data_IF_558311224539
#
_entry.id   IF_558311224539
#
_cell.length_a   1.000
_cell.length_b   1.000
_cell.length_c   1.000
_cell.angle_alpha   90.00
_cell.angle_beta   90.00
_cell.angle_gamma   90.00
#
_symmetry.space_group_name_H-M   'P 1'
#
loop_
_entity.id
_entity.type
_entity.pdbx_description
1 polymer ?
#
# COMPACT_ATOMS: atom_id res chain seq x y z
N UNK A 1 -8.99 2.98 0.49
CA UNK A 1 -8.45 3.43 -1.04
C UNK A 1 -8.75 4.81 -1.45
N UNK A 2 -8.86 6.19 -0.93
CA UNK A 2 -9.69 6.96 -1.51
C UNK A 2 -8.53 8.05 -1.59
N UNK A 3 -7.57 7.72 -1.57
CA UNK A 3 -6.80 8.78 -1.54
C UNK A 3 -6.14 9.14 -3.29
N UNK A 4 -5.70 7.46 -4.06
CA UNK A 4 -5.71 7.37 -5.21
C UNK A 4 -6.60 7.90 -6.26
N UNK A 5 -8.18 7.48 -5.79
CA UNK A 5 -9.12 7.72 -6.29
C UNK A 5 -9.21 9.38 -6.40
N UNK A 6 -9.28 10.19 -5.58
CA UNK A 6 -9.32 11.20 -5.19
C UNK A 6 -8.46 12.16 -5.65
N UNK A 7 -6.79 11.79 -5.81
CA UNK A 7 -5.98 12.74 -6.53
C UNK A 7 -6.25 12.13 -8.22
N UNK A 8 -6.74 11.31 -8.27
CA UNK A 8 -6.94 10.90 -9.80
C UNK A 8 -8.60 11.85 -10.69
N UNK A 9 -9.32 11.77 -9.53
CA UNK A 9 -10.28 12.11 -10.00
C UNK A 9 -9.78 14.45 -9.82
N UNK A 10 -9.15 14.36 -8.88
CA UNK A 10 -8.72 16.43 -8.83
C UNK A 10 -8.11 16.50 -10.65
N UNK A 11 -7.45 15.79 -10.42
CA UNK A 11 -6.25 15.94 -11.79
C UNK A 11 -6.80 16.09 -13.00
N UNK A 12 -8.06 15.23 -12.88
CA UNK A 12 -8.38 15.26 -14.36
C UNK A 12 -9.66 16.49 -14.40
N UNK A 13 -10.41 16.41 -13.45
CA UNK A 13 -11.07 17.95 -13.20
C UNK A 13 -10.07 19.29 -13.32
N UNK A 14 -9.06 19.46 -12.94
CA UNK A 14 -8.24 20.57 -12.94
C UNK A 14 -7.39 20.69 -14.37
N UNK A 15 -7.67 19.33 -15.29
CA UNK A 15 -6.91 19.59 -16.63
C UNK A 15 -8.33 20.12 -17.56
N UNK A 16 -9.53 19.85 -17.37
CA UNK A 16 -10.69 20.50 -17.57
C UNK A 16 -10.95 21.54 -17.66
N UNK A 17 -10.04 22.43 -16.60
CA UNK A 17 -10.51 23.95 -15.89
C UNK A 17 -9.02 24.68 -16.81
N UNK A 18 -8.31 23.55 -17.47
CA UNK A 18 -7.20 24.45 -18.26
C UNK A 18 -5.44 24.85 -16.90
N UNK A 19 -6.38 24.59 -15.44
CA UNK A 19 -5.12 25.11 -14.60
C UNK A 19 -4.03 23.29 -14.68
N UNK A 20 -3.02 23.25 -15.62
CA UNK A 20 -2.15 22.46 -15.66
C UNK A 20 -1.64 22.54 -14.31
N UNK A 21 -0.86 23.45 -13.91
CA UNK A 21 -0.11 23.30 -12.15
C UNK A 21 -0.63 22.30 -11.45
N UNK A 22 -2.29 22.55 -11.25
CA UNK A 22 -3.21 21.90 -10.10
C UNK A 22 -2.94 20.25 -10.70
N UNK A 23 -3.17 20.31 -11.80
CA UNK A 23 -3.26 19.25 -12.47
C UNK A 23 -1.71 18.25 -12.73
N UNK A 24 -0.98 18.68 -12.36
CA UNK A 24 0.36 18.14 -12.09
C UNK A 24 0.73 17.97 -10.75
N UNK A 25 0.13 18.70 -9.63
CA UNK A 25 0.24 18.67 -8.22
C UNK A 25 -0.32 17.68 -7.58
N UNK A 26 -1.77 17.51 -8.09
CA UNK A 26 -2.79 16.13 -7.96
C UNK A 26 -2.04 14.58 -8.77
N UNK A 27 -1.02 14.77 -9.61
CA UNK A 27 -0.22 13.83 -10.43
C UNK A 27 0.56 13.22 -9.58
N UNK A 28 1.45 14.24 -8.71
CA UNK A 28 2.53 13.81 -7.74
C UNK A 28 1.79 13.29 -6.78
N UNK A 29 0.82 13.95 -6.09
CA UNK A 29 0.17 13.17 -5.06
C UNK A 29 -0.62 11.84 -4.81
N UNK A 30 -0.85 11.09 -6.33
CA UNK A 30 -1.03 9.69 -7.16
C UNK A 30 -0.13 9.37 -6.61
N UNK A 31 1.10 9.60 -7.49
CA UNK A 31 2.36 8.75 -7.50
C UNK A 31 3.06 8.29 -5.90
N UNK A 32 2.74 9.43 -5.05
CA UNK A 32 2.97 9.36 -3.26
C UNK A 32 2.26 8.22 -2.90
N UNK A 33 0.75 8.22 -3.12
CA UNK A 33 0.17 7.52 -2.37
C UNK A 33 -0.15 5.71 -3.66
N UNK A 34 0.39 6.13 -4.66
CA UNK A 34 0.69 4.30 -5.27
C UNK A 34 1.90 4.17 -4.31
N UNK A 35 3.32 4.87 -4.49
CA UNK A 35 4.65 4.06 -3.51
C UNK A 35 4.54 3.78 -2.09
N UNK A 36 3.34 4.04 -2.05
CA UNK A 36 3.13 3.79 -0.24
C UNK A 36 2.39 2.31 -0.18
N UNK A 37 0.95 2.72 -1.17
CA UNK A 37 0.84 1.20 -1.08
C UNK A 37 1.53 0.25 -1.78
N UNK A 38 2.81 0.60 -2.57
CA UNK A 38 3.37 -0.79 -3.33
C UNK A 38 3.84 -0.62 -1.61
N UNK A 39 4.49 -0.01 -1.51
CA UNK A 39 5.17 -0.68 -0.01
C UNK A 39 4.49 -1.76 1.19
N UNK A 40 2.96 -1.13 1.04
CA UNK A 40 2.28 -2.19 1.56
C UNK A 40 1.92 -3.26 1.16
N UNK A 41 1.74 -3.36 0.10
CA UNK A 41 2.27 -4.73 -0.97
C UNK A 41 3.33 -5.44 -0.55
N UNK A 42 4.32 -4.98 -0.49
CA UNK A 42 5.25 -5.83 -0.18
C UNK A 42 5.88 -6.19 1.04
N UNK A 43 5.44 -5.62 2.19
CA UNK A 43 5.33 -5.56 3.75
C UNK A 43 4.11 -7.07 3.94
N UNK A 44 2.93 -7.06 2.97
CA UNK A 44 2.19 -8.14 2.91
C UNK A 44 2.66 -9.58 2.16
N UNK A 45 3.35 -9.47 1.02
CA UNK A 45 3.81 -10.64 0.63
C UNK A 45 5.22 -11.06 1.98
N UNK A 46 5.65 -10.53 2.32
CA UNK A 46 6.88 -11.05 3.84
C UNK A 46 6.03 -11.82 4.44
N UNK A 47 4.84 -10.89 4.94
CA UNK A 47 3.79 -11.55 5.93
C UNK A 47 3.20 -12.60 5.72
N UNK A 48 2.92 -12.67 4.65
CA UNK A 48 2.64 -14.24 3.87
C UNK A 48 3.30 -15.21 3.90
N UNK A 49 4.51 -15.16 3.45
CA UNK A 49 5.60 -15.98 3.50
C UNK A 49 5.91 -16.49 4.61
N UNK A 50 6.00 -15.74 5.61
CA UNK A 50 6.42 -15.98 7.14
C UNK A 50 4.87 -16.79 7.68
N UNK A 51 3.47 -16.20 7.66
CA UNK A 51 2.69 -17.28 7.48
C UNK A 51 2.62 -18.69 7.26
N UNK A 52 2.95 -18.87 5.82
CA UNK A 52 3.47 -19.87 5.55
C UNK A 52 4.33 -21.16 5.77
N UNK A 53 5.74 -20.39 6.39
CA UNK A 53 6.44 -20.41 7.26
C UNK A 53 6.62 -21.60 8.54
N UNK A 54 5.43 -20.90 9.32
CA UNK A 54 4.95 -21.19 10.28
C UNK A 54 4.19 -22.37 10.18
N UNK A 55 3.10 -22.16 9.23
CA UNK A 55 2.15 -23.31 9.08
C UNK A 55 3.11 -24.80 8.50
N UNK A 56 4.32 -24.72 8.09
CA UNK A 56 4.49 -25.65 7.98
C UNK A 56 5.76 -26.29 8.91
N UNK A 57 6.24 -25.47 9.78
CA UNK A 57 7.08 -25.76 11.20
C UNK A 57 5.47 -26.14 11.89
N UNK A 58 4.38 -25.66 12.31
CA UNK A 58 3.27 -26.42 12.82
C UNK A 58 3.13 -27.71 12.32
N UNK A 59 2.99 -27.85 11.36
CA UNK A 59 2.87 -29.58 10.54
C UNK A 59 3.92 -30.30 10.92
N UNK A 60 5.50 -29.76 11.00
CA UNK A 60 6.33 -30.96 11.48
C UNK A 60 6.44 -31.24 13.07
N UNK A 61 5.55 -30.80 13.84
CA UNK A 61 5.30 -30.48 15.39
C UNK A 61 6.39 -29.58 16.15
N UNK A 62 6.61 -28.60 15.06
CA UNK A 62 7.47 -27.54 16.19
C UNK A 62 6.34 -25.88 16.35
N UNK A 63 6.25 -25.96 17.49
CA UNK A 63 5.28 -24.71 18.19
C UNK A 63 5.98 -23.70 18.08
N UNK A 64 5.68 -22.34 16.96
CA UNK A 64 5.91 -21.46 16.87
C UNK A 64 5.03 -20.42 16.79
N UNK A 65 4.76 -19.26 17.28
CA UNK A 65 3.93 -18.34 16.87
C UNK A 65 4.75 -16.87 16.47
N UNK A 66 3.60 -16.32 15.65
CA UNK A 66 3.86 -15.03 15.16
C UNK A 66 3.86 -13.86 16.59
N UNK A 67 5.00 -13.13 16.66
CA UNK A 67 4.89 -11.88 17.48
C UNK A 67 4.58 -10.61 16.77
N UNK A 68 3.63 -10.43 16.25
CA UNK A 68 3.43 -9.13 16.00
C UNK A 68 3.61 -7.41 16.89
N UNK A 69 4.44 -6.96 16.78
CA UNK A 69 4.69 -5.42 17.57
C UNK A 69 3.65 -4.69 16.52
N UNK A 70 2.59 -4.19 17.17
CA UNK A 70 2.07 -2.97 16.83
C UNK A 70 3.02 -1.82 16.97
N UNK A 71 3.34 -1.13 16.81
CA UNK A 71 3.98 -0.23 16.74
C UNK A 71 3.35 1.44 17.10
N UNK A 72 3.24 2.18 18.15
CA UNK A 72 2.36 3.40 18.88
C UNK A 72 2.81 4.61 17.50
#
# INVERSE_FOLDING_TARGET
MDCCDYATFRARTAMYSNDLAEAERWCKEFLRCKRDLDKLVERKKEHDKLVRLVEEMQRNGVDVSIVARMGE
#
